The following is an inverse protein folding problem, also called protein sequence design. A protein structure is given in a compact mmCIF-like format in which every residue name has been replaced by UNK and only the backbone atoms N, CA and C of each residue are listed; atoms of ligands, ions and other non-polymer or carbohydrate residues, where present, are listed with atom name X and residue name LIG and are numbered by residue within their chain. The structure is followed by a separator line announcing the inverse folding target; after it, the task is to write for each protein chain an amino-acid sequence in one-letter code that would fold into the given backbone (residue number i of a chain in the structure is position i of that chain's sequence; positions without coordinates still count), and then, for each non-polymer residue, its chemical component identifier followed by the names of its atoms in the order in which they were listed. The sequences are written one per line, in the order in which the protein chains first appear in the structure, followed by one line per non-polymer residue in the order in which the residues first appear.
data_IF_513313002933
#
_entry.id   IF_513313002933
#
_cell.length_a   1.000
_cell.length_b   1.000
_cell.length_c   1.000
_cell.angle_alpha   90.00
_cell.angle_beta   90.00
_cell.angle_gamma   90.00
#
_symmetry.space_group_name_H-M   'P 1'
#
loop_
_entity.id
_entity.type
_entity.pdbx_description
1 polymer ?
#
# COMPACT_ATOMS: atom_id res chain seq x y z
N UNK A 1 -2.38 7.15 32.48
CA UNK A 1 -2.24 7.94 31.53
C UNK A 1 -0.72 7.99 31.47
N UNK A 2 -0.34 7.33 30.45
CA UNK A 2 0.98 7.01 30.77
C UNK A 2 1.80 7.72 29.83
N UNK A 3 2.73 8.55 29.64
CA UNK A 3 3.60 9.42 29.18
C UNK A 3 4.74 8.81 28.43
N UNK A 4 4.27 8.19 27.13
CA UNK A 4 5.16 7.69 26.06
C UNK A 4 6.28 8.58 25.94
N UNK A 5 7.61 8.51 26.90
CA UNK A 5 8.78 9.48 26.14
C UNK A 5 9.55 8.86 24.98
N UNK A 6 9.56 9.51 23.56
CA UNK A 6 10.25 8.71 22.63
C UNK A 6 11.48 8.69 22.80
N UNK A 7 12.26 7.91 22.82
CA UNK A 7 13.62 7.88 22.73
C UNK A 7 13.95 7.66 21.54
N UNK A 8 14.97 8.21 21.41
CA UNK A 8 15.99 7.77 19.75
C UNK A 8 15.86 6.20 19.55
N UNK A 9 15.48 6.59 18.05
CA UNK A 9 15.76 5.03 17.37
C UNK A 9 16.76 4.32 17.79
N UNK A 10 16.97 3.23 18.35
CA UNK A 10 18.04 2.35 18.50
C UNK A 10 17.44 0.85 17.79
N UNK A 11 18.38 0.53 16.79
CA UNK A 11 17.33 -0.35 16.31
C UNK A 11 17.68 -1.78 16.85
N UNK A 12 18.66 -2.17 17.71
CA UNK A 12 18.89 -3.43 18.41
C UNK A 12 17.61 -3.19 19.54
N UNK A 13 17.77 -2.06 19.92
CA UNK A 13 16.48 -2.11 21.02
C UNK A 13 15.14 -2.08 20.33
N UNK A 14 14.84 -1.71 18.96
CA UNK A 14 13.56 -2.25 18.49
C UNK A 14 13.32 -3.59 18.37
N UNK A 15 14.26 -4.07 17.82
CA UNK A 15 13.81 -5.61 17.74
C UNK A 15 13.76 -6.60 18.94
N UNK A 16 14.22 -6.28 19.88
CA UNK A 16 14.48 -6.79 21.37
C UNK A 16 12.91 -6.13 21.64
N UNK A 17 12.31 -5.21 21.65
CA UNK A 17 10.61 -4.99 21.71
C UNK A 17 9.75 -5.05 21.15
N UNK A 18 9.89 -5.45 20.11
CA UNK A 18 8.34 -6.27 18.96
C UNK A 18 8.74 -7.65 19.62
N UNK A 19 9.90 -8.18 19.85
CA UNK A 19 9.66 -9.94 20.03
C UNK A 19 9.30 -9.38 21.52
N UNK A 20 9.50 -8.80 22.68
CA UNK A 20 9.43 -8.94 24.13
C UNK A 20 8.29 -8.45 24.71
N UNK A 21 7.39 -7.69 23.95
CA UNK A 21 5.74 -7.39 23.94
C UNK A 21 4.87 -8.82 23.79
N UNK A 22 5.83 -9.93 23.33
CA UNK A 22 5.10 -10.74 23.31
C UNK A 22 5.25 -12.45 24.22
N UNK A 23 6.36 -11.86 24.96
CA UNK A 23 6.97 -12.94 25.51
C UNK A 23 6.30 -13.66 27.06
N UNK A 24 5.47 -13.01 27.52
CA UNK A 24 4.09 -13.13 28.50
C UNK A 24 3.20 -14.81 27.86
N UNK A 25 3.27 -14.65 26.47
CA UNK A 25 2.33 -15.97 25.79
C UNK A 25 2.87 -17.24 25.10
N UNK A 26 4.07 -16.87 24.70
CA UNK A 26 4.97 -18.02 24.36
C UNK A 26 5.96 -19.33 25.19
N UNK A 27 5.65 -20.69 24.94
CA UNK A 27 6.10 -21.27 25.73
C UNK A 27 7.45 -21.30 24.83
N UNK A 28 8.51 -20.96 25.83
CA UNK A 28 10.11 -20.78 25.73
C UNK A 28 11.13 -22.13 25.38
N UNK A 29 10.34 -23.32 24.74
CA UNK A 29 10.50 -24.47 24.04
C UNK A 29 10.25 -24.61 22.89
N UNK A 30 9.15 -23.75 22.09
CA UNK A 30 9.05 -23.79 20.65
C UNK A 30 10.48 -23.53 20.29
N UNK A 31 10.71 -24.50 19.08
CA UNK A 31 11.14 -23.68 18.12
C UNK A 31 11.01 -22.78 17.05
N UNK A 32 11.54 -22.02 16.40
CA UNK A 32 10.83 -20.71 15.56
C UNK A 32 10.18 -21.66 14.21
N UNK A 33 9.24 -21.82 13.74
CA UNK A 33 8.56 -22.52 12.43
C UNK A 33 10.04 -21.99 11.48
N UNK A 34 9.91 -22.39 10.37
CA UNK A 34 10.54 -22.08 9.06
C UNK A 34 10.00 -20.64 8.53
N UNK A 35 8.81 -20.80 8.47
CA UNK A 35 8.34 -19.41 8.23
C UNK A 35 8.49 -18.54 9.85
N UNK A 36 8.53 -18.59 10.47
CA UNK A 36 9.23 -17.39 11.79
C UNK A 36 10.84 -17.11 11.09
N UNK A 37 11.65 -18.61 11.13
CA UNK A 37 13.22 -18.23 10.75
C UNK A 37 13.11 -17.23 9.24
N UNK A 38 12.41 -17.82 8.56
CA UNK A 38 12.09 -16.60 7.21
C UNK A 38 11.94 -15.13 7.26
N UNK A 39 10.97 -15.13 8.21
CA UNK A 39 10.40 -13.83 8.52
C UNK A 39 11.55 -12.49 8.93
N UNK A 40 12.32 -13.61 10.20
CA UNK A 40 13.25 -13.21 11.13
C UNK A 40 14.38 -12.53 10.36
N UNK A 41 15.16 -13.38 9.35
CA UNK A 41 15.95 -13.03 8.77
C UNK A 41 15.46 -12.13 7.27
N UNK A 42 14.86 -12.19 6.95
CA UNK A 42 14.10 -10.84 6.24
C UNK A 42 13.57 -9.77 6.85
N UNK A 43 13.72 -9.71 8.09
CA UNK A 43 13.80 -8.62 9.08
C UNK A 43 15.22 -8.20 9.31
N UNK A 44 16.27 -9.08 9.54
CA UNK A 44 17.15 -9.12 9.50
C UNK A 44 18.15 -8.04 8.27
N UNK A 45 17.64 -8.69 7.29
CA UNK A 45 18.54 -7.99 6.18
C UNK A 45 17.48 -7.09 5.58
N UNK A 46 16.34 -6.34 6.31
CA UNK A 46 15.77 -5.10 6.50
C UNK A 46 16.61 -3.85 7.09
N UNK A 47 16.79 -4.52 8.76
CA UNK A 47 17.70 -3.55 9.52
C UNK A 47 19.12 -3.60 8.82
N UNK A 48 19.73 -4.29 8.50
CA UNK A 48 21.26 -4.10 8.38
C UNK A 48 21.12 -2.94 7.02
N UNK A 49 20.43 -2.47 6.06
CA UNK A 49 20.07 -1.89 5.02
C UNK A 49 19.62 -0.48 5.62
N UNK A 50 19.24 -0.21 7.04
CA UNK A 50 18.81 1.25 7.03
C UNK A 50 18.03 2.10 6.24
N UNK A 51 17.49 1.05 5.60
CA UNK A 51 16.27 2.36 4.10
C UNK A 51 14.99 2.33 5.18
N UNK A 52 14.77 3.61 5.15
CA UNK A 52 12.99 4.50 5.24
C UNK A 52 12.44 3.94 4.77
N UNK A 53 12.61 3.59 3.76
CA UNK A 53 11.35 3.71 2.27
C UNK A 53 10.77 4.91 2.18
N UNK A 54 11.65 6.15 2.18
CA UNK A 54 11.25 7.25 1.24
C UNK A 54 11.00 7.67 0.36
N UNK A 55 9.84 8.27 -0.05
CA UNK A 55 9.80 8.65 -1.69
C UNK A 55 11.03 8.65 -2.31
N UNK A 56 12.12 9.34 -1.83
CA UNK A 56 13.24 9.12 -2.53
C UNK A 56 13.96 8.00 -2.79
N UNK A 57 14.10 7.23 -1.47
CA UNK A 57 14.44 5.67 -2.01
C UNK A 57 13.31 5.02 -2.75
N UNK A 58 12.62 5.17 -2.69
CA UNK A 58 11.35 4.48 -3.64
C UNK A 58 11.62 4.72 -5.21
N UNK A 59 11.59 6.27 -5.60
CA UNK A 59 12.15 6.45 -7.03
C UNK A 59 14.10 6.19 -7.45
N UNK A 60 14.38 5.77 -6.53
CA UNK A 60 15.91 5.38 -6.54
C UNK A 60 15.80 3.66 -7.06
N UNK A 61 14.95 3.15 -6.23
CA UNK A 61 14.75 2.20 -6.90
C UNK A 61 14.20 1.35 -7.87
N UNK A 62 13.14 2.41 -8.06
CA UNK A 62 12.59 2.07 -8.88
C UNK A 62 13.29 2.89 -10.44
N UNK A 63 14.13 3.38 -10.39
CA UNK A 63 15.46 4.20 -11.55
C UNK A 63 16.06 2.77 -11.76
N UNK A 64 16.87 2.04 -10.69
CA UNK A 64 17.96 1.06 -10.75
C UNK A 64 17.24 -0.58 -11.30
N UNK A 65 15.86 -0.50 -11.00
CA UNK A 65 14.82 -1.74 -11.51
C UNK A 65 14.36 -1.42 -13.06
N UNK A 66 14.23 -0.25 -13.39
CA UNK A 66 14.24 0.08 -14.84
C UNK A 66 15.36 0.15 -15.59
N UNK A 67 16.58 0.04 -15.17
CA UNK A 67 18.29 -0.12 -15.58
C UNK A 67 18.27 -1.21 -15.82
N UNK A 68 18.07 -2.13 -14.76
CA UNK A 68 18.27 -3.25 -14.78
C UNK A 68 17.44 -4.50 -15.81
N UNK A 69 16.08 -3.87 -15.61
CA UNK A 69 15.17 -4.93 -16.24
C UNK A 69 14.56 -4.16 -17.43
N UNK A 70 15.27 -3.28 -18.31
CA UNK A 70 14.25 -2.68 -19.26
C UNK A 70 13.21 -3.49 -20.03
N UNK A 71 13.80 -4.75 -20.66
CA UNK A 71 12.91 -5.53 -21.14
C UNK A 71 11.28 -6.35 -20.52
N UNK A 72 11.59 -6.06 -19.04
CA UNK A 72 10.51 -6.67 -18.20
C UNK A 72 9.65 -5.62 -17.60
N UNK A 73 9.90 -4.52 -17.62
CA UNK A 73 9.42 -3.68 -16.64
C UNK A 73 9.12 -2.32 -17.55
N UNK A 74 8.19 -1.60 -17.55
CA UNK A 74 7.48 -0.07 -17.92
C UNK A 74 7.40 0.90 -16.43
N UNK A 75 7.58 1.72 -17.21
CA UNK A 75 7.92 2.80 -15.75
C UNK A 75 7.20 4.11 -16.04
N UNK A 76 5.93 4.63 -15.39
CA UNK A 76 5.33 5.67 -16.01
C UNK A 76 4.84 6.31 -14.90
N UNK A 77 4.16 7.38 -15.33
CA UNK A 77 3.37 8.18 -14.00
C UNK A 77 2.23 8.59 -14.24
N UNK A 78 1.82 7.98 -13.39
CA UNK A 78 -0.32 7.99 -13.32
C UNK A 78 -0.39 9.63 -13.39
N UNK A 79 0.06 10.44 -12.63
CA UNK A 79 -0.16 11.42 -12.15
C UNK A 79 0.82 12.34 -11.18
N UNK A 80 0.22 12.98 -10.84
CA UNK A 80 1.30 13.61 -9.41
C UNK A 80 -0.33 13.88 -8.27
N UNK A 81 0.97 14.55 -6.79
CA UNK A 81 0.04 14.58 -5.58
C UNK A 81 -0.28 15.93 -5.25
N UNK A 82 -0.45 16.44 -4.67
CA UNK A 82 -0.79 17.68 -4.26
C UNK A 82 0.11 19.02 -3.75
N UNK A 83 1.37 18.14 -3.65
CA UNK A 83 3.02 18.86 -3.49
C UNK A 83 3.65 18.48 -4.77
N UNK A 84 2.75 17.96 -5.81
CA UNK A 84 4.02 17.94 -6.93
C UNK A 84 4.75 16.59 -6.87
N UNK A 85 4.73 15.92 -6.41
CA UNK A 85 5.55 14.77 -6.52
C UNK A 85 5.22 14.08 -7.75
N UNK A 86 5.14 12.92 -8.19
CA UNK A 86 5.25 12.06 -9.39
C UNK A 86 4.31 10.57 -8.66
N UNK A 87 3.56 10.31 -9.14
CA UNK A 87 2.79 9.11 -8.44
C UNK A 87 3.50 8.04 -9.63
N UNK A 88 4.32 6.95 -9.16
CA UNK A 88 4.72 6.10 -10.18
C UNK A 88 4.16 4.76 -10.46
N UNK A 89 3.88 4.87 -11.77
CA UNK A 89 3.53 3.23 -11.84
C UNK A 89 4.03 2.35 -12.57
N UNK A 90 4.46 0.96 -12.33
CA UNK A 90 5.05 0.09 -12.71
C UNK A 90 4.57 -0.97 -13.67
N UNK A 91 4.63 -1.42 -14.63
CA UNK A 91 3.89 -2.17 -15.72
C UNK A 91 5.09 -3.44 -15.56
N UNK A 92 5.18 -4.81 -14.99
CA UNK A 92 5.95 -5.63 -15.12
C UNK A 92 5.09 -6.61 -16.14
N UNK A 93 5.89 -7.28 -17.12
CA UNK A 93 5.48 -8.56 -17.85
C UNK A 93 5.23 -8.05 -19.34
N UNK A 94 4.39 -8.79 -20.09
CA UNK A 94 3.37 -8.63 -21.49
C UNK A 94 2.61 -7.61 -21.37
N UNK A 95 2.56 -6.21 -21.77
CA UNK A 95 1.63 -5.54 -21.80
C UNK A 95 0.45 -5.72 -22.78
N UNK A 96 0.71 -6.63 -23.29
CA UNK A 96 -0.07 -7.05 -24.48
C UNK A 96 -1.07 -8.33 -24.07
N UNK A 97 -0.35 -8.84 -22.58
CA UNK A 97 -1.46 -9.90 -21.65
C UNK A 97 -3.14 -9.52 -22.19
N UNK A 98 -3.77 -10.76 -21.77
CA UNK A 98 -5.56 -10.07 -22.20
C UNK A 98 -5.74 -10.32 -20.52
N UNK A 99 -5.08 -10.40 -19.67
CA UNK A 99 -5.16 -10.23 -18.23
C UNK A 99 -4.09 -9.68 -17.49
N UNK A 100 -4.64 -8.72 -16.56
CA UNK A 100 -3.87 -7.64 -16.35
C UNK A 100 -4.51 -7.63 -14.51
N UNK A 101 -3.70 -7.62 -13.63
CA UNK A 101 -3.88 -7.12 -11.66
C UNK A 101 -3.21 -5.78 -11.77
N UNK A 102 -4.17 -5.32 -11.36
CA UNK A 102 -3.42 -3.81 -10.56
C UNK A 102 -3.39 -4.34 -9.01
N UNK A 103 -2.54 -3.67 -8.67
CA UNK A 103 -2.01 -3.35 -7.31
C UNK A 103 -0.80 -1.89 -6.97
N UNK A 104 -2.00 -1.81 -5.58
CA UNK A 104 -1.18 -0.28 -5.39
C UNK A 104 -0.96 -1.15 -3.78
N UNK A 105 -0.24 0.66 -2.88
CA UNK A 105 0.02 0.36 -1.87
C UNK A 105 0.28 1.99 -1.50
N UNK A 106 0.33 2.28 -0.12
CA UNK A 106 0.67 3.65 0.92
C UNK A 106 -0.55 4.60 0.25
N UNK A 107 -2.11 4.56 -0.27
CA UNK A 107 -2.75 5.18 -0.05
C UNK A 107 -2.87 5.64 1.36
N UNK A 108 -2.59 5.37 2.54
CA UNK A 108 -2.70 5.99 3.80
C UNK A 108 -0.80 6.11 4.11
N UNK A 109 -0.90 7.64 4.43
CA UNK A 109 0.28 8.08 4.42
C UNK A 109 1.45 6.86 5.55
N UNK A 110 0.63 6.63 6.95
CA UNK A 110 1.76 6.11 7.82
C UNK A 110 1.30 4.46 7.25
N UNK A 111 1.17 3.83 6.78
CA UNK A 111 1.50 2.58 6.06
C UNK A 111 2.45 1.77 4.74
N UNK A 112 3.48 3.20 5.02
CA UNK A 112 4.60 2.77 3.80
C UNK A 112 5.40 2.16 3.64
N UNK A 113 5.17 1.31 4.81
CA UNK A 113 6.18 -0.48 4.78
C UNK A 113 5.76 -1.22 4.28
N UNK A 114 4.14 -1.22 3.28
CA UNK A 114 3.41 -2.02 2.03
C UNK A 114 4.63 -1.51 0.89
N UNK A 115 5.07 -0.01 0.80
CA UNK A 115 5.62 0.06 -0.06
C UNK A 115 7.09 -0.82 -0.65
N UNK A 116 7.71 -0.69 0.20
CA UNK A 116 9.13 -1.64 0.74
C UNK A 116 8.27 -3.16 0.56
N UNK A 117 7.72 -3.72 0.88
CA UNK A 117 7.54 -5.37 0.64
C UNK A 117 7.28 -5.81 -0.54
N UNK A 118 6.48 -5.02 -1.46
CA UNK A 118 5.93 -5.17 -2.55
C UNK A 118 6.89 -4.43 -3.45
N UNK A 119 7.84 -3.47 -3.22
CA UNK A 119 8.96 -3.21 -4.56
C UNK A 119 9.87 -4.29 -3.90
N UNK A 120 10.45 -5.11 -2.72
CA UNK A 120 10.75 -6.14 -2.62
C UNK A 120 10.25 -7.53 -3.70
N UNK A 121 9.41 -7.47 -3.29
CA UNK A 121 8.85 -8.87 -4.16
C UNK A 121 8.78 -8.64 -5.37
N UNK A 122 8.48 -7.50 -6.18
CA UNK A 122 8.95 -7.44 -7.50
C UNK A 122 10.07 -7.37 -7.72
N UNK A 123 10.81 -7.18 -7.00
CA UNK A 123 12.40 -7.16 -7.41
C UNK A 123 13.22 -9.04 -7.38
N UNK A 124 12.13 -9.38 -6.65
CA UNK A 124 12.64 -11.16 -6.49
C UNK A 124 11.72 -11.36 -7.53
N UNK A 125 10.85 -11.12 -8.29
CA UNK A 125 10.32 -11.69 -9.30
C UNK A 125 11.07 -11.58 -10.77
N UNK A 126 11.74 -9.88 -10.30
CA UNK A 126 12.48 -9.88 -11.73
C UNK A 126 13.65 -10.99 -11.60
N UNK A 127 14.54 -11.12 -10.41
CA UNK A 127 15.79 -11.60 -10.33
C UNK A 127 15.63 -13.14 -10.63
N UNK A 128 14.33 -13.90 -10.29
CA UNK A 128 13.95 -15.00 -10.69
C UNK A 128 13.36 -15.50 -11.74
N UNK A 129 13.40 -14.46 -12.50
CA UNK A 129 12.54 -14.30 -13.77
C UNK A 129 12.11 -15.84 -14.92
N UNK A 130 13.33 -16.51 -14.45
CA UNK A 130 13.28 -17.90 -15.49
C UNK A 130 13.65 -19.20 -14.13
N UNK A 131 13.21 -18.55 -13.02
CA UNK A 131 13.25 -19.63 -11.61
C UNK A 131 11.57 -20.52 -12.23
N UNK A 132 11.76 -22.00 -12.37
CA UNK A 132 10.77 -22.62 -11.96
C UNK A 132 10.24 -22.81 -10.36
N UNK A 133 8.70 -22.70 -11.10
CA UNK A 133 8.05 -22.71 -9.78
C UNK A 133 7.47 -24.13 -9.12
N UNK A 134 7.16 -24.11 -7.89
CA UNK A 134 6.47 -25.71 -7.70
C UNK A 134 4.67 -25.63 -8.88
N UNK A 135 4.41 -24.79 -9.66
CA UNK A 135 3.50 -24.49 -10.43
C UNK A 135 4.11 -25.51 -11.88
N UNK A 136 5.53 -25.54 -12.00
CA UNK A 136 6.02 -25.93 -13.27
C UNK A 136 6.59 -25.30 -14.08
N UNK A 137 6.10 -23.83 -13.36
CA UNK A 137 5.79 -22.76 -14.89
C UNK A 137 6.88 -21.38 -14.09
N UNK A 138 7.62 -20.79 -14.97
CA UNK A 138 8.58 -19.78 -14.63
C UNK A 138 7.22 -18.37 -14.25
N UNK A 139 8.30 -17.53 -13.57
CA UNK A 139 7.95 -16.00 -13.69
C UNK A 139 7.59 -15.87 -14.87
N UNK A 140 8.47 -15.72 -15.89
CA UNK A 140 8.52 -15.44 -17.23
C UNK A 140 7.32 -16.03 -17.99
N UNK A 141 7.02 -16.88 -17.97
CA UNK A 141 5.16 -17.85 -18.77
C UNK A 141 4.29 -16.86 -17.57
N UNK A 142 4.26 -16.73 -16.39
CA UNK A 142 3.11 -16.61 -15.81
C UNK A 142 2.70 -14.96 -16.33
N UNK A 143 4.17 -14.02 -16.47
CA UNK A 143 3.76 -12.79 -16.32
C UNK A 143 3.75 -12.46 -18.14
N UNK A 144 4.01 -13.57 -18.91
CA UNK A 144 3.92 -13.47 -20.21
C UNK A 144 2.23 -13.34 -20.60
N UNK A 145 1.76 -14.23 -19.77
CA UNK A 145 0.14 -14.37 -19.98
C UNK A 145 -0.71 -13.20 -19.26
N UNK A 146 -0.54 -12.58 -17.82
CA UNK A 146 -0.92 -11.66 -16.50
C UNK A 146 0.03 -11.05 -16.43
N UNK A 147 -0.06 -9.80 -16.79
CA UNK A 147 0.76 -8.70 -16.61
C UNK A 147 0.05 -8.08 -15.17
N UNK A 148 1.03 -7.10 -14.16
CA UNK A 148 0.93 -6.64 -13.21
C UNK A 148 1.29 -4.98 -13.69
N UNK A 149 0.38 -4.47 -12.71
CA UNK A 149 0.07 -3.00 -13.00
C UNK A 149 0.41 -2.32 -11.45
N UNK A 150 1.66 -1.96 -10.81
CA UNK A 150 1.72 -1.86 -9.86
C UNK A 150 2.28 -0.14 -9.48
N UNK A 151 1.36 0.52 -8.53
CA UNK A 151 1.52 1.60 -8.06
C UNK A 151 2.20 1.80 -6.53
N UNK A 152 3.78 1.73 -6.44
CA UNK A 152 4.46 1.73 -5.28
C UNK A 152 3.93 2.64 -4.53
N UNK A 153 3.41 3.88 -4.44
CA UNK A 153 2.98 4.91 -3.43
C UNK A 153 2.31 6.00 -4.00
N UNK A 154 0.65 5.55 -3.60
CA UNK A 154 -0.50 6.50 -3.38
C UNK A 154 -0.49 8.01 -3.23
N UNK A 155 0.12 7.90 -1.85
CA UNK A 155 0.31 8.89 -1.05
C UNK A 155 1.85 9.80 -0.93
N UNK A 156 2.25 9.93 -1.85
CA UNK A 156 3.80 10.56 -1.63
C UNK A 156 4.06 11.79 -0.72
N UNK A 157 3.32 12.80 -0.76
CA UNK A 157 3.35 13.57 0.40
C UNK A 157 2.66 13.14 1.80
N UNK A 158 1.82 12.66 1.64
CA UNK A 158 1.52 12.05 3.38
C UNK A 158 2.50 11.22 3.85
N UNK A 159 2.91 10.58 2.96
CA UNK A 159 4.32 9.49 3.51
C UNK A 159 5.63 9.83 4.30
N UNK A 160 5.81 11.62 2.97
CA UNK A 160 7.13 12.32 3.59
C UNK A 160 6.42 12.83 4.60
N UNK A 161 5.22 13.32 5.10
CA UNK A 161 4.89 14.04 6.27
C UNK A 161 4.55 13.14 7.60
N UNK A 162 4.28 11.65 7.24
CA UNK A 162 4.96 10.58 8.65
C UNK A 162 5.92 10.38 8.79
N UNK A 163 6.83 10.20 7.74
CA UNK A 163 8.32 9.87 7.92
C UNK A 163 8.79 11.42 8.28
N UNK A 164 8.77 12.76 8.16
CA UNK A 164 9.55 13.62 8.11
C UNK A 164 9.13 14.52 8.54
N UNK A 165 7.84 15.01 9.13
CA UNK A 165 7.33 15.73 9.48
C UNK A 165 7.06 16.67 8.09
N UNK A 166 5.63 17.52 8.55
CA UNK A 166 5.40 18.94 7.26
C UNK A 166 6.54 19.29 6.92
N UNK A 167 7.54 19.33 7.26
CA UNK A 167 8.65 20.03 6.42
C UNK A 167 9.16 19.50 5.54
N UNK A 168 9.04 18.08 5.50
CA UNK A 168 8.97 17.56 4.10
C UNK A 168 7.62 18.11 2.94
N UNK A 169 7.28 19.28 2.99
CA UNK A 169 6.32 19.69 1.95
C UNK A 169 7.12 20.47 1.45
N UNK A 170 7.08 20.76 0.09
CA UNK A 170 7.94 21.38 -0.40
C UNK A 170 7.35 22.97 -0.61
N UNK A 171 6.21 23.13 -0.96
CA UNK A 171 4.91 24.24 -1.30
C UNK A 171 5.12 24.96 0.13
N UNK A 172 5.62 25.97 0.09
CA UNK A 172 5.30 26.74 1.91
C UNK A 172 4.18 26.72 2.50
N UNK A 173 2.86 27.27 1.33
CA UNK A 173 1.09 27.33 1.80
C UNK A 173 1.09 26.33 2.17
N UNK A 174 1.11 24.98 1.57
CA UNK A 174 0.57 23.78 1.85
C UNK A 174 1.28 23.14 2.96
N UNK A 175 2.46 23.74 3.11
CA UNK A 175 2.85 23.36 4.43
C UNK A 175 2.74 23.62 5.59
N UNK A 176 2.44 24.77 5.77
CA UNK A 176 1.41 25.77 7.03
C UNK A 176 0.18 25.39 6.80
N UNK A 177 -0.19 25.02 6.05
CA UNK A 177 -1.84 24.81 6.40
C UNK A 177 -1.75 23.44 6.88
N UNK A 178 -1.21 22.50 6.40
CA UNK A 178 -0.93 20.92 6.93
C UNK A 178 -0.57 20.76 8.18
N UNK A 179 0.98 22.09 8.38
CA UNK A 179 1.18 22.21 9.92
C UNK A 179 0.21 22.76 11.10
N UNK A 180 -0.48 23.51 10.75
CA UNK A 180 -1.48 23.45 11.66
C UNK A 180 -2.97 22.39 12.04
N UNK A 181 -3.18 21.94 10.51
CA UNK A 181 -4.27 20.89 10.69
C UNK A 181 -3.52 19.80 12.09
N UNK A 182 -2.30 19.36 11.84
CA UNK A 182 -1.65 18.03 12.75
C UNK A 182 -1.06 19.19 13.73
N UNK A 183 -0.88 20.16 14.11
CA UNK A 183 -0.54 20.96 15.12
C UNK A 183 -0.19 20.15 16.44
N UNK A 184 -0.94 19.55 17.11
CA UNK A 184 -1.28 18.55 18.24
C UNK A 184 -1.00 17.22 18.20
N UNK A 185 -1.27 16.66 16.39
CA UNK A 185 -1.25 15.14 16.37
C UNK A 185 0.24 14.33 16.25
N UNK A 186 0.58 13.53 16.46
CA UNK A 186 1.61 12.60 16.19
C UNK A 186 1.53 12.41 14.74
N UNK A 187 2.92 13.39 14.01
CA UNK A 187 2.73 13.11 12.67
C UNK A 187 3.21 11.57 12.19
N UNK A 188 4.05 10.78 12.82
CA UNK A 188 3.88 9.44 12.85
C UNK A 188 2.59 8.92 12.05
N UNK A 189 1.93 9.13 12.84
CA UNK A 189 -0.10 8.77 12.32
C UNK A 189 -0.95 9.15 11.91
N UNK A 190 -0.41 10.02 11.12
CA UNK A 190 -0.81 11.04 9.59
C UNK A 190 -1.31 10.16 8.65
N UNK A 191 -2.64 9.62 8.07
CA UNK A 191 -3.05 8.88 7.29
C UNK A 191 -3.50 9.53 6.32
N UNK A 192 -4.27 11.09 6.06
CA UNK A 192 -4.14 11.61 5.08
C UNK A 192 -2.85 12.06 3.91
N UNK A 193 -3.27 12.96 2.91
CA UNK A 193 -2.65 13.35 2.05
C UNK A 193 -2.66 14.91 2.38
N UNK A 194 -1.69 15.89 1.92
CA UNK A 194 -1.40 17.10 2.40
C UNK A 194 -2.23 17.69 2.56
N UNK A 195 -3.52 17.86 2.27
CA UNK A 195 -4.69 18.55 2.19
C UNK A 195 -5.10 18.15 3.50
N UNK A 196 -5.20 17.34 4.40
CA UNK A 196 -5.93 16.63 5.53
C UNK A 196 -6.83 15.25 5.15
N UNK A 197 -6.80 15.30 3.79
CA UNK A 197 -7.84 14.42 3.23
C UNK A 197 -7.63 13.10 3.18
N UNK A 198 -8.55 12.06 3.58
CA UNK A 198 -8.33 10.47 3.52
C UNK A 198 -8.48 10.41 1.92
N UNK A 199 -7.46 9.50 0.85
CA UNK A 199 -7.51 9.41 -0.04
C UNK A 199 -8.56 8.23 -0.41
N UNK A 200 -8.66 7.21 0.47
CA UNK A 200 -9.56 6.07 0.28
C UNK A 200 -10.90 6.21 1.10
N UNK A 201 -11.62 7.44 0.87
CA UNK A 201 -12.81 8.04 1.47
C UNK A 201 -13.00 9.12 -0.20
N UNK A 202 -12.53 9.24 -1.16
CA UNK A 202 -12.25 10.16 -2.37
C UNK A 202 -12.83 9.15 -3.52
N UNK A 203 -13.32 8.44 -3.31
CA UNK A 203 -14.20 7.44 -4.42
C UNK A 203 -15.63 7.46 -4.82
N UNK A 204 -16.75 7.73 -5.95
CA UNK A 204 -18.07 7.86 -5.85
C UNK A 204 -18.94 7.09 -5.42
N UNK A 205 -18.64 6.04 -5.17
CA UNK A 205 -19.59 4.92 -5.13
C UNK A 205 -19.78 4.77 -3.19
N UNK A 206 -20.93 5.19 -3.13
CA UNK A 206 -21.10 5.01 -1.39
C UNK A 206 -20.68 6.83 -0.83
N UNK A 207 -19.97 7.68 -1.93
CA UNK A 207 -19.16 8.54 -0.89
C UNK A 207 -20.59 9.56 -0.50
N UNK A 208 -20.46 10.04 0.57
CA UNK A 208 -21.48 10.65 1.33
C UNK A 208 -20.71 12.33 1.82
N UNK A 209 -21.35 13.17 1.53
CA UNK A 209 -21.08 14.87 2.17
C UNK A 209 -21.46 14.92 3.63
N UNK A 210 -22.57 13.99 4.16
CA UNK A 210 -22.88 13.72 5.73
C UNK A 210 -22.14 13.21 6.33
N UNK A 211 -20.40 12.87 6.08
CA UNK A 211 -19.77 12.53 7.13
C UNK A 211 -19.59 13.10 8.43
N UNK A 212 -19.64 12.30 9.59
CA UNK A 212 -19.59 12.56 11.02
C UNK A 212 -18.48 12.99 11.20
N UNK A 213 -17.64 13.03 10.79
CA UNK A 213 -15.73 13.66 10.57
C UNK A 213 -15.43 14.66 9.68
N UNK A 214 -15.96 16.33 9.92
CA UNK A 214 -16.18 17.09 8.43
C UNK A 214 -15.22 18.32 8.56
N UNK A 215 -13.58 17.89 9.40
CA UNK A 215 -12.85 18.55 9.78
C UNK A 215 -11.81 17.55 8.56
N UNK A 216 -10.28 18.14 8.16
CA UNK A 216 -9.41 17.90 7.41
C UNK A 216 -8.40 17.44 8.65
N UNK A 217 -8.15 16.20 8.06
CA UNK A 217 -6.77 15.37 9.03
C UNK A 217 -7.69 14.69 9.94
N UNK A 218 -8.68 14.71 10.22
CA UNK A 218 -9.91 13.81 11.21
C UNK A 218 -9.86 12.41 10.29
N UNK A 219 -9.66 11.21 11.14
CA UNK A 219 -10.03 9.85 10.61
C UNK A 219 -11.01 9.70 9.66
N UNK A 220 -10.81 9.56 8.40
CA UNK A 220 -11.89 9.21 7.59
C UNK A 220 -12.41 10.80 6.59
N UNK A 221 -11.42 11.35 7.08
CA UNK A 221 -12.11 12.74 6.46
C UNK A 221 -11.85 12.56 4.85
N UNK A 222 -13.36 12.64 3.89
CA UNK A 222 -13.63 12.42 2.71
C UNK A 222 -13.42 14.08 1.28
N UNK A 223 -13.06 14.59 2.58
CA UNK A 223 -13.13 15.87 1.38
C UNK A 223 -13.96 16.81 0.89
N UNK A 224 -14.34 17.73 0.37
CA UNK A 224 -15.75 18.07 -0.16
C UNK A 224 -16.59 17.98 -1.11
N UNK A 225 -15.64 17.03 -2.22
CA UNK A 225 -16.79 16.19 -3.22
C UNK A 225 -15.53 14.74 -3.75
N UNK A 226 -16.30 13.56 -4.30
CA UNK A 226 -15.42 13.06 -4.57
C UNK A 226 -14.30 13.15 -5.47
N UNK A 227 -13.46 13.04 -5.76
CA UNK A 227 -12.41 12.50 -6.67
C UNK A 227 -11.87 14.44 -7.00
N UNK A 228 -11.76 14.99 -5.50
CA UNK A 228 -11.17 16.08 -5.65
C UNK A 228 -9.59 16.38 -5.49
N UNK A 229 -9.33 14.90 -4.61
CA UNK A 229 -7.64 15.13 -4.35
C UNK A 229 -7.12 14.28 -5.93
N UNK A 230 -5.24 15.14 -6.34
CA UNK A 230 -5.18 14.43 -7.30
C UNK A 230 -4.48 12.96 -7.67
N UNK A 231 -4.37 12.76 -5.97
CA UNK A 231 -4.27 11.27 -6.15
C UNK A 231 -4.94 9.94 -5.86
N UNK A 232 -6.12 10.31 -5.59
CA UNK A 232 -7.54 9.68 -6.27
C UNK A 232 -7.88 9.78 -7.75
N UNK A 233 -7.49 10.93 -8.59
CA UNK A 233 -7.85 10.77 -9.70
C UNK A 233 -6.36 10.06 -10.22
N UNK A 234 -5.18 10.34 -9.97
CA UNK A 234 -4.21 9.34 -10.53
C UNK A 234 -4.55 8.12 -10.52
N UNK A 235 -5.42 7.49 -9.24
CA UNK A 235 -5.50 6.05 -9.07
C UNK A 235 -6.19 6.02 -10.12
N UNK A 236 -8.28 6.52 -10.42
CA UNK A 236 -9.07 6.55 -11.16
C UNK A 236 -8.52 6.51 -12.88
N UNK A 237 -7.35 7.14 -13.06
CA UNK A 237 -7.39 7.15 -14.61
C UNK A 237 -6.24 6.36 -14.71
N UNK A 238 -5.06 5.70 -14.01
CA UNK A 238 -4.31 4.62 -13.94
C UNK A 238 -5.61 3.51 -13.89
N UNK A 239 -6.98 2.95 -13.56
CA UNK A 239 -7.95 1.77 -13.62
C UNK A 239 -8.57 2.26 -15.01
N UNK A 240 -8.51 3.29 -14.98
CA UNK A 240 -9.54 3.64 -16.57
C UNK A 240 -8.63 3.14 -17.93
N UNK A 241 -7.23 2.64 -18.00
CA UNK A 241 -6.24 2.36 -19.09
C UNK A 241 -6.63 1.44 -19.70
N UNK A 242 -7.28 0.32 -18.82
CA UNK A 242 -7.69 -1.23 -19.00
C UNK A 242 -8.48 -1.53 -18.36
N UNK A 243 -9.30 -2.94 -18.58
CA UNK A 243 -9.66 -3.90 -18.04
C UNK A 243 -9.05 -4.70 -16.85
N UNK A 244 -8.93 -4.93 -15.44
CA UNK A 244 -8.19 -5.81 -14.41
C UNK A 244 -9.04 -6.92 -14.25
N UNK A 245 -8.00 -7.93 -14.17
CA UNK A 245 -9.19 -9.34 -14.06
C UNK A 245 -9.24 -9.41 -12.47
N UNK A 246 -8.40 -8.80 -11.60
CA UNK A 246 -7.86 -8.51 -10.08
C UNK A 246 -7.33 -7.02 -9.62
N UNK A 247 -8.08 -6.42 -8.42
CA UNK A 247 -7.68 -5.49 -7.88
C UNK A 247 -6.93 -6.17 -6.67
N UNK A 248 -5.92 -5.37 -6.06
CA UNK A 248 -4.97 -5.76 -4.48
C UNK A 248 -4.71 -4.29 -3.88
N UNK A 249 -5.29 -4.01 -3.01
CA UNK A 249 -5.00 -2.83 -2.60
C UNK A 249 -4.58 -3.35 -0.92
N UNK A 250 -3.30 -2.81 -0.58
CA UNK A 250 -2.24 -2.70 0.30
C UNK A 250 -2.45 -1.78 1.44
N UNK A 251 -3.00 -2.54 2.46
CA UNK A 251 -3.11 -1.27 3.82
C UNK A 251 -2.43 -1.86 4.82
N UNK A 252 -2.26 -1.23 5.86
CA UNK A 252 -2.02 -1.95 7.10
C UNK A 252 -2.66 -1.20 8.49
N UNK A 253 -2.82 -2.36 9.70
CA UNK A 253 -2.36 -3.22 10.30
C UNK A 253 -3.08 -4.50 10.96
N UNK A 254 -4.17 -4.87 10.19
CA UNK A 254 -5.23 -5.71 10.50
C UNK A 254 -5.12 -7.36 10.31
N UNK A 255 -4.36 -7.62 9.67
CA UNK A 255 -4.10 -9.06 9.22
C UNK A 255 -5.44 -9.37 8.63
N UNK A 256 -6.02 -8.61 7.66
CA UNK A 256 -7.46 -9.27 7.45
C UNK A 256 -7.41 -8.71 5.94
N UNK A 257 -8.08 -9.42 5.09
CA UNK A 257 -8.55 -9.38 4.00
C UNK A 257 -10.23 -9.14 3.53
N UNK A 258 -10.25 -8.28 3.14
CA UNK A 258 -11.42 -6.98 2.77
C UNK A 258 -11.46 -7.42 1.53
N UNK A 259 -12.85 -8.04 1.34
CA UNK A 259 -13.59 -8.68 0.05
C UNK A 259 -14.83 -8.23 -0.40
N UNK A 260 -15.73 -8.50 0.68
CA UNK A 260 -16.96 -8.46 0.39
C UNK A 260 -17.54 -7.06 0.80
N UNK A 261 -18.42 -6.75 -0.42
CA UNK A 261 -19.19 -5.50 -0.56
C UNK A 261 -20.66 -5.23 -0.83
N UNK A 262 -21.17 -6.39 -0.77
CA UNK A 262 -22.13 -6.88 -0.84
C UNK A 262 -22.35 -7.21 -2.81
N UNK A 263 -21.21 -7.54 -3.06
CA UNK A 263 -21.37 -8.31 -4.70
C UNK A 263 -22.69 -9.33 -4.89
N UNK A 264 -23.02 -9.55 -5.28
CA UNK A 264 -24.08 -11.23 -5.86
C UNK A 264 -23.26 -11.99 -7.12
N UNK A 265 -24.45 -13.14 -6.98
CA UNK A 265 -23.50 -13.94 -8.34
C UNK A 265 -22.03 -14.17 -8.24
N UNK A 266 -21.91 -14.13 -9.84
CA UNK A 266 -20.39 -14.80 -10.23
C UNK A 266 -19.46 -13.69 -9.54
N UNK A 267 -19.51 -12.63 -9.59
CA UNK A 267 -18.39 -11.54 -9.35
C UNK A 267 -18.34 -11.75 -7.64
N UNK A 268 -19.60 -11.75 -7.06
CA UNK A 268 -19.23 -12.79 -5.54
C UNK A 268 -18.27 -14.00 -5.08
N UNK A 269 -18.60 -14.86 -6.43
CA UNK A 269 -17.71 -16.05 -6.13
C UNK A 269 -16.18 -16.09 -6.77
N UNK A 270 -16.14 -15.57 -7.85
CA UNK A 270 -14.91 -14.78 -7.74
C UNK A 270 -14.03 -14.31 -6.62
N UNK A 271 -14.53 -12.98 -6.35
CA UNK A 271 -13.78 -12.49 -5.19
C UNK A 271 -13.44 -13.11 -3.81
N UNK A 272 -14.57 -13.81 -3.51
CA UNK A 272 -14.59 -14.81 -2.03
C UNK A 272 -13.29 -15.94 -2.55
N UNK A 273 -13.28 -16.55 -3.77
CA UNK A 273 -12.23 -16.98 -4.50
C UNK A 273 -10.69 -16.94 -4.35
N UNK A 274 -10.43 -15.32 -5.09
CA UNK A 274 -9.16 -14.77 -4.62
C UNK A 274 -9.04 -14.42 -3.07
N UNK A 275 -9.97 -14.03 -2.67
CA UNK A 275 -9.42 -13.77 -0.90
C UNK A 275 -9.18 -15.51 -0.55
N UNK A 276 -10.24 -16.37 -0.66
CA UNK A 276 -9.56 -17.25 -0.23
C UNK A 276 -8.15 -17.76 -0.24
N UNK A 277 -7.58 -17.80 -1.41
CA UNK A 277 -6.42 -18.21 -2.18
C UNK A 277 -5.36 -16.92 -1.25
N UNK A 278 -5.63 -15.76 -1.09
CA UNK A 278 -4.74 -15.06 -0.62
C UNK A 278 -4.18 -15.27 0.85
N UNK A 279 -6.01 -15.70 1.82
CA UNK A 279 -6.08 -15.98 3.48
C UNK A 279 -5.03 -17.17 3.15
N UNK A 280 -4.82 -18.62 2.42
CA UNK A 280 -4.20 -19.45 2.90
C UNK A 280 -3.06 -18.95 2.66
N UNK A 281 -2.21 -18.40 1.97
CA UNK A 281 -1.04 -18.25 1.49
C UNK A 281 -0.64 -17.46 2.61
N UNK A 282 -1.16 -16.08 3.17
CA UNK A 282 -0.88 -15.13 4.05
C UNK A 282 -0.71 -15.33 5.12
N UNK A 283 -2.32 -16.57 5.52
CA UNK A 283 -2.35 -16.69 6.81
C UNK A 283 -3.30 -15.41 7.93
N UNK A 284 -4.02 -14.76 6.54
CA UNK A 284 -4.60 -13.43 6.98
C UNK A 284 -6.07 -14.22 6.92
N UNK A 285 -6.67 -13.20 8.01
CA UNK A 285 -8.37 -14.00 8.08
C UNK A 285 -9.06 -13.09 7.50
N UNK A 286 -9.68 -13.76 6.71
CA UNK A 286 -11.13 -13.02 5.74
C UNK A 286 -12.08 -12.30 6.37
N UNK A 287 -12.44 -11.17 6.10
CA UNK A 287 -13.38 -10.49 6.58
C UNK A 287 -14.94 -10.71 6.02
N UNK A 288 -15.40 -10.84 7.15
CA UNK A 288 -16.98 -11.33 7.00
C UNK A 288 -17.83 -10.33 6.19
N UNK A 289 -18.01 -9.17 6.56
CA UNK A 289 -18.47 -7.98 5.65
C UNK A 289 -18.23 -6.95 5.93
N UNK A 290 -18.30 -5.81 4.45
CA UNK A 290 -17.29 -4.60 4.65
C UNK A 290 -18.31 -4.14 3.58
N UNK A 291 -20.04 -4.12 3.43
CA UNK A 291 -20.75 -3.52 3.01
C UNK A 291 -21.28 -2.10 3.67
N UNK A 292 -20.65 -2.30 4.94
CA UNK A 292 -20.89 -0.60 5.52
C UNK A 292 -19.99 0.54 4.92
N UNK A 293 -19.00 0.10 4.66
CA UNK A 293 -17.98 0.49 4.36
C UNK A 293 -17.87 1.07 2.61
N UNK A 294 -17.84 2.47 2.99
CA UNK A 294 -18.26 3.67 1.31
C UNK A 294 -16.87 4.29 0.92
N UNK A 295 -17.22 4.98 -0.40
CA UNK A 295 -16.22 6.07 -0.53
C UNK A 295 -14.92 5.25 -0.72
N UNK A 296 -14.65 4.13 -0.88
CA UNK A 296 -13.49 3.44 -0.97
C UNK A 296 -12.57 3.30 -2.37
N UNK A 297 -11.49 3.27 -2.36
CA UNK A 297 -10.95 2.38 -4.06
C UNK A 297 -11.19 1.51 -4.36
N UNK A 298 -11.90 -0.06 -3.51
CA UNK A 298 -12.07 -0.56 -4.35
C UNK A 298 -13.92 -0.93 -4.24
N UNK A 299 -14.80 -0.30 -3.69
CA UNK A 299 -15.91 0.43 -3.82
C UNK A 299 -15.89 0.64 -5.65
N UNK A 300 -14.87 1.49 -5.90
CA UNK A 300 -15.20 1.83 -7.35
C UNK A 300 -14.52 0.89 -7.95
N UNK A 301 -13.36 -0.15 -7.63
CA UNK A 301 -12.95 -1.13 -8.46
C UNK A 301 -13.85 -2.21 -8.82
N UNK A 302 -14.78 -2.14 -7.88
CA UNK A 302 -15.72 -3.41 -8.41
C UNK A 302 -16.70 -2.83 -8.89
N UNK A 303 -17.94 -1.34 -8.78
CA UNK A 303 -18.91 -1.35 -8.70
C UNK A 303 -18.51 -0.20 -10.47
N UNK A 304 -17.91 0.41 -10.52
CA UNK A 304 -17.66 0.82 -11.55
C UNK A 304 -16.56 0.44 -13.06
N UNK A 305 -15.88 -1.08 -12.55
CA UNK A 305 -15.01 -1.52 -13.38
C UNK A 305 -15.23 -3.19 -13.23
#
# INVERSE_FOLDING_TARGET
MGKYKIRRYDPEETICKICTDREEDMPADQPLSKRDLWVLERIAVYLEKSKLNSYVEMMEDIGQLGERYPDLIQVSSIGTSVDSRMIFQIVMGNVNATKAIYVQCATHAREWMNTWVMMKSLEMCLDNWNQVLPSGETYGQIFNDCCIYFVPMVNPDGVSISQFGFGAINNAELRNYASVLGRDGDVARWKANARGVDINRQYSIGWNSKVERIQPWSANYNGVAPFTEPEAIAVKNALDQREFVAAITYHSMEGAIYWDLGQQGELRDKTLALATHCSNVSGYRISLDCSALKGLEYNYMIWEK
#
